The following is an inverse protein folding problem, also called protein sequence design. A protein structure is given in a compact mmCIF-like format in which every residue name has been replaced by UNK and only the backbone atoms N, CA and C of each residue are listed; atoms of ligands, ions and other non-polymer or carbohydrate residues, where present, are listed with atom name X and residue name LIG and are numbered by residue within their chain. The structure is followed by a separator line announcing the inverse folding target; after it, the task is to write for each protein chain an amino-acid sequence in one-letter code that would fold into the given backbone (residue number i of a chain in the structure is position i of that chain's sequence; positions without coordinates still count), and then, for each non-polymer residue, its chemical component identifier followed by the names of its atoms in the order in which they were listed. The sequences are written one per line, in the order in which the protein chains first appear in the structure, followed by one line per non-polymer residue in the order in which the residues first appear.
data_IF_698575528508
#
_entry.id   IF_698575528508
#
_cell.length_a   1.000
_cell.length_b   1.000
_cell.length_c   1.000
_cell.angle_alpha   90.00
_cell.angle_beta   90.00
_cell.angle_gamma   90.00
#
_symmetry.space_group_name_H-M   'P 1'
#
loop_
_entity.id
_entity.type
_entity.pdbx_description
1 polymer ?
#
# COMPACT_ATOMS: atom_id res chain seq x y z
N UNK A 1 -25.12 67.03 -37.69
CA UNK A 1 -26.26 66.60 -36.52
C UNK A 1 -26.08 65.53 -36.60
N UNK A 2 -25.94 64.13 -36.05
CA UNK A 2 -25.24 64.29 -34.24
C UNK A 2 -25.72 62.60 -34.38
N UNK A 3 -25.17 61.90 -33.31
CA UNK A 3 -25.42 60.96 -32.81
C UNK A 3 -25.97 59.78 -33.25
N UNK A 4 -25.74 58.89 -32.39
CA UNK A 4 -24.73 58.20 -31.82
C UNK A 4 -25.43 56.39 -31.71
N UNK A 5 -24.55 55.04 -32.13
CA UNK A 5 -24.25 54.49 -30.87
C UNK A 5 -25.06 53.18 -30.68
N UNK A 6 -24.44 52.04 -30.44
CA UNK A 6 -24.91 50.67 -29.70
C UNK A 6 -26.27 49.98 -29.84
N UNK A 7 -26.27 48.57 -29.77
CA UNK A 7 -25.22 47.49 -29.40
C UNK A 7 -26.14 46.14 -29.56
N UNK A 8 -25.31 45.35 -29.43
CA UNK A 8 -25.71 43.93 -29.20
C UNK A 8 -26.90 43.30 -29.92
N UNK A 9 -26.93 41.73 -30.58
CA UNK A 9 -25.43 40.71 -30.13
C UNK A 9 -26.12 39.27 -30.59
N UNK A 10 -25.13 38.52 -30.62
CA UNK A 10 -25.48 37.19 -30.81
C UNK A 10 -26.03 36.66 -31.80
N UNK A 11 -25.43 35.84 -32.88
CA UNK A 11 -25.83 34.07 -32.85
C UNK A 11 -25.64 33.43 -33.79
N UNK A 12 -25.07 32.05 -33.12
CA UNK A 12 -25.72 30.99 -34.26
C UNK A 12 -24.24 30.47 -35.10
N UNK A 13 -23.58 29.46 -34.98
CA UNK A 13 -23.07 28.88 -35.50
C UNK A 13 -23.53 27.77 -36.54
N UNK A 14 -23.52 27.76 -38.11
CA UNK A 14 -23.94 26.97 -38.95
C UNK A 14 -22.29 27.62 -39.82
N UNK A 15 -22.19 26.73 -40.90
CA UNK A 15 -22.53 25.54 -41.32
C UNK A 15 -21.64 24.17 -41.52
N UNK A 16 -22.41 23.63 -41.92
CA UNK A 16 -21.78 21.74 -42.15
C UNK A 16 -21.33 22.02 -44.02
N UNK A 17 -20.27 21.78 -44.34
CA UNK A 17 -19.80 20.86 -45.10
C UNK A 17 -18.36 20.92 -45.44
N UNK A 18 -17.29 20.18 -46.28
CA UNK A 18 -17.51 19.04 -46.78
C UNK A 18 -16.55 18.46 -46.94
N UNK A 19 -16.48 16.92 -46.64
CA UNK A 19 -15.66 16.01 -47.79
C UNK A 19 -14.62 15.80 -47.91
N UNK A 20 -13.86 14.84 -47.64
CA UNK A 20 -12.46 13.89 -47.91
C UNK A 20 -11.22 14.49 -47.73
N UNK A 21 -10.47 13.62 -46.81
CA UNK A 21 -9.13 12.74 -47.37
C UNK A 21 -8.60 11.84 -46.18
N UNK A 22 -9.51 10.72 -46.58
CA UNK A 22 -9.09 9.80 -45.89
C UNK A 22 -8.07 8.82 -46.17
N UNK A 23 -7.04 9.46 -45.57
CA UNK A 23 -5.60 8.68 -46.06
C UNK A 23 -4.15 9.29 -45.10
N UNK A 24 -4.29 8.89 -43.20
CA UNK A 24 -3.56 8.85 -42.65
C UNK A 24 -3.40 7.40 -42.47
N UNK A 25 -2.41 6.45 -43.06
CA UNK A 25 -1.99 5.34 -42.09
C UNK A 25 -2.12 5.46 -40.62
N UNK A 26 -2.81 5.61 -39.59
CA UNK A 26 -2.26 5.49 -38.48
C UNK A 26 -1.86 4.46 -38.04
N UNK A 27 -0.08 3.75 -37.76
CA UNK A 27 0.44 3.06 -37.71
C UNK A 27 -0.60 2.57 -36.03
N UNK A 28 -0.72 1.23 -35.54
CA UNK A 28 -0.58 1.13 -34.15
C UNK A 28 -0.40 1.44 -33.28
N UNK A 29 -0.58 2.27 -32.16
CA UNK A 29 0.56 2.93 -31.32
C UNK A 29 -0.21 1.30 -30.13
N UNK A 30 0.26 0.24 -30.50
CA UNK A 30 0.59 -0.43 -29.50
C UNK A 30 1.42 0.22 -27.98
N UNK A 31 0.70 0.80 -27.39
CA UNK A 31 1.38 0.89 -26.10
C UNK A 31 0.48 0.27 -25.44
N UNK A 32 1.09 -1.20 -25.72
CA UNK A 32 1.04 -2.09 -24.42
C UNK A 32 1.07 -1.18 -23.20
N UNK A 33 0.09 -1.21 -22.40
CA UNK A 33 0.21 -1.25 -20.98
C UNK A 33 1.40 -1.98 -20.35
N UNK A 34 2.52 -1.51 -20.28
CA UNK A 34 3.55 -2.37 -19.64
C UNK A 34 2.55 -1.94 -17.76
N UNK A 35 2.50 -3.60 -17.74
CA UNK A 35 1.86 -3.84 -16.29
C UNK A 35 3.35 -3.62 -15.68
N UNK A 36 3.48 -2.45 -14.87
CA UNK A 36 4.81 -2.52 -13.78
C UNK A 36 4.60 -3.38 -12.82
N UNK A 37 4.65 -4.56 -12.84
CA UNK A 37 5.00 -5.45 -11.42
C UNK A 37 5.51 -4.50 -10.93
N UNK A 38 5.11 -3.79 -9.61
CA UNK A 38 5.50 -3.39 -8.31
C UNK A 38 5.92 -4.53 -7.51
N UNK A 39 6.79 -5.34 -8.02
CA UNK A 39 7.90 -6.31 -7.56
C UNK A 39 8.88 -5.73 -6.47
N UNK A 40 9.10 -5.70 -5.46
CA UNK A 40 9.98 -4.87 -4.38
C UNK A 40 11.48 -6.17 -5.10
N UNK A 41 12.77 -5.57 -4.54
CA UNK A 41 13.70 -6.14 -4.58
C UNK A 41 13.39 -7.61 -3.90
N UNK A 42 14.35 -8.73 -3.95
CA UNK A 42 13.82 -9.97 -3.86
C UNK A 42 14.78 -10.27 -2.17
N UNK A 43 16.01 -9.14 -2.08
CA UNK A 43 16.77 -9.73 -1.05
C UNK A 43 16.49 -8.00 -0.09
N UNK A 44 15.20 -7.87 0.08
CA UNK A 44 14.36 -6.84 1.05
C UNK A 44 14.59 -7.34 2.39
N UNK A 45 15.72 -7.06 3.19
CA UNK A 45 15.82 -8.05 4.51
C UNK A 45 14.98 -6.55 5.53
N UNK A 46 14.44 -5.20 4.81
CA UNK A 46 13.78 -4.31 5.79
C UNK A 46 12.68 -3.48 5.05
N UNK A 47 11.28 -3.68 5.19
CA UNK A 47 10.44 -3.14 4.57
C UNK A 47 9.96 -1.80 5.48
N UNK A 48 9.96 -0.43 5.05
CA UNK A 48 8.61 0.00 6.17
C UNK A 48 7.51 1.22 5.12
N UNK A 49 7.22 0.70 5.43
CA UNK A 49 5.55 1.31 4.72
C UNK A 49 5.19 1.98 5.43
N UNK A 50 5.18 3.19 4.79
CA UNK A 50 3.90 4.62 5.12
C UNK A 50 3.34 4.93 4.55
N UNK A 51 2.02 5.53 5.59
CA UNK A 51 0.65 6.03 5.15
C UNK A 51 0.00 4.98 3.78
N UNK A 52 0.24 3.86 3.55
CA UNK A 52 -0.76 2.74 2.62
C UNK A 52 -1.90 2.95 2.77
N UNK A 53 -2.35 3.62 1.55
CA UNK A 53 -3.77 4.22 1.30
C UNK A 53 -4.45 3.09 0.94
N UNK A 54 -4.26 1.59 0.73
CA UNK A 54 -4.86 0.33 0.24
C UNK A 54 -5.37 -0.22 2.04
N UNK A 55 -6.82 -0.98 1.89
CA UNK A 55 -6.75 -2.10 3.02
C UNK A 55 -6.05 -3.40 3.31
N UNK A 56 -5.87 -3.53 1.40
CA UNK A 56 -5.23 -5.22 1.06
C UNK A 56 -4.13 -4.97 0.73
N UNK A 57 -2.91 -5.44 0.74
CA UNK A 57 -1.46 -5.87 -0.30
C UNK A 57 -1.35 -6.71 -0.75
N UNK A 58 -1.34 -7.20 -2.18
CA UNK A 58 -1.01 -8.45 -2.97
C UNK A 58 0.54 -8.55 -2.77
N UNK A 59 1.71 -8.24 -2.79
CA UNK A 59 2.63 -7.98 -2.88
C UNK A 59 3.37 -7.93 -1.38
N UNK A 60 2.67 -7.87 -0.36
CA UNK A 60 3.35 -8.11 0.74
C UNK A 60 2.90 -9.09 1.53
N UNK A 61 3.43 -10.19 0.98
CA UNK A 61 3.23 -11.84 0.80
C UNK A 61 5.18 -12.24 1.22
N UNK A 62 5.18 -13.57 2.49
CA UNK A 62 5.94 -13.93 2.38
C UNK A 62 7.22 -14.76 0.75
N UNK A 63 6.03 -14.82 0.30
CA UNK A 63 6.55 -15.22 -1.15
C UNK A 63 7.41 -14.04 -1.92
N UNK A 64 6.67 -12.78 -1.81
CA UNK A 64 6.96 -11.88 -2.63
C UNK A 64 8.31 -11.56 -2.05
N UNK A 65 8.46 -11.48 -0.65
CA UNK A 65 9.30 -11.04 0.26
C UNK A 65 10.28 -12.58 1.25
N UNK A 66 10.87 -12.68 0.44
CA UNK A 66 11.54 -13.95 1.42
C UNK A 66 12.28 -14.11 2.28
N UNK A 67 13.13 -12.61 2.03
CA UNK A 67 14.20 -12.37 3.14
C UNK A 67 13.76 -11.03 3.71
N UNK A 68 12.85 -11.00 4.67
CA UNK A 68 12.60 -9.41 5.27
C UNK A 68 12.63 -10.46 6.75
N UNK A 69 13.28 -9.48 7.16
CA UNK A 69 13.50 -9.73 8.51
C UNK A 69 12.96 -8.65 9.85
N UNK A 70 12.83 -7.79 8.76
CA UNK A 70 12.34 -6.22 9.68
C UNK A 70 10.93 -5.86 9.13
N UNK A 71 9.77 -5.72 9.62
CA UNK A 71 8.79 -5.00 8.54
C UNK A 71 8.01 -3.86 9.23
N UNK A 72 8.12 -2.87 9.33
CA UNK A 72 7.50 -1.43 9.62
C UNK A 72 6.70 -0.92 9.12
N UNK A 73 5.29 -0.97 9.65
CA UNK A 73 4.21 -0.01 8.90
C UNK A 73 3.86 0.88 9.72
N UNK A 74 3.47 1.93 9.07
CA UNK A 74 3.13 3.53 9.83
C UNK A 74 1.70 3.97 9.19
N UNK A 75 0.77 3.94 10.07
CA UNK A 75 -0.23 5.10 9.71
C UNK A 75 -1.12 3.70 7.85
N UNK A 76 -2.18 4.73 7.68
CA UNK A 76 -2.66 4.49 6.01
C UNK A 76 -4.14 3.24 6.79
N UNK A 77 -4.81 2.93 6.03
CA UNK A 77 -5.47 2.43 5.74
C UNK A 77 -5.47 0.46 5.73
N UNK A 78 -4.27 0.06 5.96
CA UNK A 78 -4.18 -1.28 6.15
C UNK A 78 -4.86 -1.91 6.79
N UNK A 79 -5.83 -2.89 6.60
CA UNK A 79 -6.79 -3.44 7.64
C UNK A 79 -6.86 -5.15 7.93
N UNK A 80 -5.62 -5.79 6.64
CA UNK A 80 -5.74 -7.34 6.87
C UNK A 80 -3.89 -7.34 6.45
N UNK A 81 -3.25 -7.97 7.40
CA UNK A 81 -2.13 -8.59 7.35
C UNK A 81 -2.10 -10.31 6.50
N UNK A 82 -1.31 -10.38 5.93
CA UNK A 82 -1.82 -11.71 5.21
C UNK A 82 -1.12 -12.85 5.80
N UNK A 83 -1.85 -13.75 6.24
CA UNK A 83 -2.01 -15.13 7.22
C UNK A 83 -0.92 -16.12 6.87
N UNK A 84 -0.23 -15.85 6.24
CA UNK A 84 0.89 -16.87 5.98
C UNK A 84 1.71 -16.67 7.04
N UNK A 85 3.22 -17.60 6.69
CA UNK A 85 4.15 -17.57 8.04
C UNK A 85 5.27 -16.56 7.51
N UNK A 86 5.51 -15.96 7.91
CA UNK A 86 6.50 -14.98 7.44
C UNK A 86 7.64 -15.54 8.62
N UNK A 87 8.61 -16.50 8.53
CA UNK A 87 9.60 -17.56 8.65
C UNK A 87 10.65 -16.25 9.25
N UNK A 88 11.02 -15.48 8.23
CA UNK A 88 12.46 -14.75 8.71
C UNK A 88 11.82 -13.17 9.56
N UNK A 89 10.85 -13.38 9.54
CA UNK A 89 10.47 -11.44 9.86
C UNK A 89 10.71 -12.05 11.66
N UNK A 90 12.02 -11.24 12.24
CA UNK A 90 12.44 -10.90 13.57
C UNK A 90 11.75 -9.63 14.78
N UNK A 91 11.13 -8.62 13.77
CA UNK A 91 11.08 -7.45 14.25
C UNK A 91 9.58 -6.73 13.24
N UNK A 92 9.37 -6.75 14.14
CA UNK A 92 7.31 -5.85 13.53
C UNK A 92 7.23 -4.65 14.07
N UNK A 93 6.96 -3.70 13.59
CA UNK A 93 6.45 -2.59 14.16
C UNK A 93 5.00 -1.80 13.24
N UNK A 94 4.13 -1.91 13.79
CA UNK A 94 3.21 -1.41 14.06
C UNK A 94 2.07 -0.40 14.59
N UNK A 95 2.11 1.12 13.93
CA UNK A 95 2.08 2.51 14.32
C UNK A 95 0.85 2.86 13.42
N UNK A 96 -0.56 3.01 14.51
CA UNK A 96 -1.33 3.99 13.93
C UNK A 96 -2.49 3.63 13.07
N UNK A 97 -2.53 2.02 13.20
CA UNK A 97 -3.23 1.57 12.28
C UNK A 97 -4.37 0.93 12.94
N UNK A 98 -5.82 1.98 12.76
CA UNK A 98 -6.94 1.55 13.26
C UNK A 98 -7.95 0.45 12.74
N UNK A 99 -7.72 -0.11 11.63
CA UNK A 99 -8.60 -0.82 10.94
C UNK A 99 -7.87 -2.26 11.01
N UNK A 100 -6.33 -2.63 11.09
CA UNK A 100 -5.81 -3.80 11.56
C UNK A 100 -6.48 -4.23 12.80
N UNK A 101 -7.35 -5.33 12.03
CA UNK A 101 -7.83 -6.78 13.08
C UNK A 101 -6.84 -7.75 13.34
N UNK A 102 -6.25 -8.33 14.73
CA UNK A 102 -5.72 -9.22 14.50
C UNK A 102 -5.45 -9.71 16.00
N UNK A 103 -5.29 -10.89 16.34
CA UNK A 103 -4.72 -11.33 17.66
C UNK A 103 -4.11 -11.64 18.14
N UNK A 104 -3.60 -11.96 19.27
CA UNK A 104 -1.61 -12.28 19.64
C UNK A 104 -1.65 -13.67 19.48
N UNK A 105 -2.55 -14.49 19.45
CA UNK A 105 -2.18 -15.88 18.79
C UNK A 105 -1.99 -16.17 16.92
N UNK A 106 -2.69 -15.26 16.23
CA UNK A 106 -2.84 -15.47 14.79
C UNK A 106 -1.82 -14.51 14.57
N UNK A 107 -1.73 -13.06 15.10
CA UNK A 107 -0.38 -12.85 14.76
C UNK A 107 1.62 -13.56 15.39
N UNK A 108 1.32 -14.37 16.32
CA UNK A 108 2.26 -15.56 16.76
C UNK A 108 2.26 -16.44 15.16
N UNK A 109 1.22 -16.97 15.26
CA UNK A 109 0.96 -17.75 14.03
C UNK A 109 1.72 -17.70 12.84
N UNK A 110 1.33 -16.36 12.65
CA UNK A 110 1.96 -15.94 10.91
C UNK A 110 3.76 -15.41 11.53
N UNK A 111 3.93 -14.93 12.72
CA UNK A 111 5.34 -14.95 12.25
C UNK A 111 5.68 -15.69 13.74
N UNK A 112 6.60 -16.91 13.20
CA UNK A 112 6.95 -17.73 14.49
C UNK A 112 8.41 -17.46 15.62
N UNK A 113 9.05 -16.82 14.41
CA UNK A 113 10.13 -16.02 14.54
C UNK A 113 10.41 -14.63 15.63
N UNK A 114 9.05 -14.09 15.56
CA UNK A 114 9.41 -12.81 16.18
C UNK A 114 10.10 -13.22 17.72
N UNK A 115 10.93 -11.98 17.16
CA UNK A 115 11.87 -11.87 18.48
C UNK A 115 11.27 -9.91 19.36
N UNK A 116 10.78 -9.37 18.38
CA UNK A 116 10.50 -8.00 18.56
C UNK A 116 8.77 -7.53 17.86
N UNK A 117 8.52 -7.01 18.78
CA UNK A 117 6.66 -6.23 18.63
C UNK A 117 6.98 -4.93 19.05
N UNK A 118 6.33 -4.05 18.45
CA UNK A 118 6.52 -2.52 18.33
C UNK A 118 4.71 -2.23 18.26
N UNK A 119 4.04 -2.43 19.36
CA UNK A 119 2.46 -1.62 18.83
C UNK A 119 2.24 -0.15 19.19
N UNK A 120 1.51 0.80 18.70
CA UNK A 120 1.33 1.94 18.67
C UNK A 120 -0.08 2.59 18.58
N UNK A 121 -0.94 2.69 19.26
CA UNK A 121 -2.43 3.14 18.70
C UNK A 121 -3.04 2.14 17.44
N UNK A 122 -2.83 0.87 18.09
CA UNK A 122 -3.59 -0.15 16.74
C UNK A 122 -4.29 -0.84 17.77
N UNK A 123 -5.95 -0.43 17.64
CA UNK A 123 -6.97 -0.59 19.04
C UNK A 123 -7.16 -2.70 18.37
N UNK A 124 -7.33 -2.63 17.34
CA UNK A 124 -7.41 -4.21 16.35
C UNK A 124 -6.81 -4.93 16.93
N UNK A 125 -5.49 -4.90 17.56
CA UNK A 125 -4.91 -5.71 17.64
C UNK A 125 -4.87 -6.11 19.41
N UNK A 126 -5.80 -7.30 19.53
CA UNK A 126 -6.01 -7.54 20.93
C UNK A 126 -5.27 -8.27 21.52
N UNK A 127 -5.28 -8.71 22.93
CA UNK A 127 -4.83 -9.68 24.05
C UNK A 127 -2.91 -9.96 23.87
N UNK A 128 -2.51 -8.57 23.20
CA UNK A 128 -0.74 -8.37 22.82
C UNK A 128 -0.31 -8.73 24.50
N UNK A 129 0.82 -9.40 24.81
CA UNK A 129 1.39 -9.29 26.17
C UNK A 129 2.37 -8.64 26.19
N UNK A 130 2.18 -6.60 25.73
CA UNK A 130 3.00 -5.65 25.23
C UNK A 130 2.56 -5.08 26.88
N UNK A 131 4.29 -4.47 26.81
CA UNK A 131 4.73 -3.22 27.60
C UNK A 131 3.93 -1.54 28.01
N UNK A 132 3.50 -1.34 28.98
CA UNK A 132 3.74 0.22 28.90
C UNK A 132 3.41 1.44 27.79
N UNK A 133 4.62 0.80 26.99
CA UNK A 133 5.20 1.52 25.77
C UNK A 133 4.25 0.56 24.60
N UNK A 134 3.53 -0.44 24.61
CA UNK A 134 3.26 -1.00 23.59
C UNK A 134 4.43 -2.38 22.66
N UNK A 135 5.23 -1.71 23.58
CA UNK A 135 6.17 -3.03 23.24
C UNK A 135 6.65 -4.76 23.81
N UNK A 136 6.50 -5.78 22.51
CA UNK A 136 6.84 -6.85 23.26
C UNK A 136 8.29 -7.37 22.76
N UNK A 137 9.06 -8.06 23.98
CA UNK A 137 9.76 -8.77 23.89
C UNK A 137 10.07 -10.08 23.84
N UNK A 138 10.71 -11.03 22.81
CA UNK A 138 11.17 -12.53 23.24
C UNK A 138 12.41 -12.82 24.75
N UNK A 139 11.91 -13.45 25.23
CA UNK A 139 12.52 -13.43 26.28
C UNK A 139 13.80 -13.75 25.58
N UNK A 140 15.28 -13.61 26.28
CA UNK A 140 16.32 -13.99 25.39
C UNK A 140 16.37 -15.56 26.35
N UNK A 141 16.55 -16.24 26.94
CA UNK A 141 16.59 -17.40 27.23
C UNK A 141 15.61 -18.44 26.97
N UNK A 142 15.04 -17.73 25.88
CA UNK A 142 14.32 -18.61 24.47
C UNK A 142 14.72 -18.37 23.45
N UNK A 143 16.31 -17.77 23.01
CA UNK A 143 16.67 -17.67 21.99
C UNK A 143 18.09 -18.21 21.37
N UNK A 144 18.71 -18.81 23.30
CA UNK A 144 19.54 -19.79 22.83
C UNK A 144 19.97 -21.10 22.72
N UNK A 145 18.39 -21.69 22.02
CA UNK A 145 18.15 -22.82 21.67
C UNK A 145 18.15 -23.24 19.82
N UNK A 146 18.62 -22.59 19.10
CA UNK A 146 18.14 -22.72 17.56
C UNK A 146 19.78 -22.60 16.97
#
# INVERSE_FOLDING_TARGET
MGSNASKSARSSSEWRRCQLLENIQSAPKQHNPKTVTEELPKQLEKLDLQCFPNSTSTWLTPDSLPHLEKLYIRGGNLATLDRSKWLKVQALRLKYLRELKMNWRELKDSFPDLVYLEKVKCPGITLCPCDEHGVWMKNPDQIEQK
#
